data_IF_260340323243
#
_entry.id   IF_260340323243
#
_cell.length_a   1.000
_cell.length_b   1.000
_cell.length_c   1.000
_cell.angle_alpha   90.00
_cell.angle_beta   90.00
_cell.angle_gamma   90.00
#
_symmetry.space_group_name_H-M   'P 1'
#
loop_
_entity.id
_entity.type
_entity.pdbx_description
1 polymer ?
#
# COMPACT_ATOMS: atom_id res chain seq x y z
N UNK A 1 21.26 49.65 -18.68
CA UNK A 1 20.66 47.86 -18.87
C UNK A 1 21.64 47.52 -17.75
N UNK A 2 21.25 46.89 -16.58
CA UNK A 2 22.49 46.43 -16.02
C UNK A 2 22.46 45.38 -15.30
N UNK A 3 23.76 44.68 -16.25
CA UNK A 3 23.94 43.27 -16.62
C UNK A 3 23.87 42.47 -15.04
N UNK A 4 23.17 41.00 -14.99
CA UNK A 4 23.30 40.28 -13.86
C UNK A 4 24.32 40.30 -13.33
N UNK A 5 24.56 39.72 -11.83
CA UNK A 5 26.07 39.00 -10.94
C UNK A 5 26.18 37.65 -11.57
N UNK A 6 27.06 37.30 -11.65
CA UNK A 6 27.37 35.80 -11.64
C UNK A 6 26.78 35.28 -10.13
N UNK A 7 26.31 33.97 -10.59
CA UNK A 7 26.25 33.37 -9.22
C UNK A 7 27.41 32.65 -8.56
N UNK A 8 27.24 32.27 -7.29
CA UNK A 8 28.87 32.28 -6.08
C UNK A 8 28.90 30.44 -6.55
N UNK A 9 30.40 30.06 -6.95
CA UNK A 9 31.15 29.32 -6.85
C UNK A 9 30.65 27.89 -5.65
N UNK A 10 30.11 27.33 -6.23
CA UNK A 10 29.59 25.54 -5.42
C UNK A 10 30.87 25.18 -4.85
N UNK A 11 31.92 25.88 -4.65
CA UNK A 11 33.19 25.16 -3.80
C UNK A 11 33.27 25.38 -2.53
N UNK A 12 32.74 26.67 -1.72
CA UNK A 12 32.61 26.48 -0.34
C UNK A 12 31.23 26.28 0.55
N UNK A 13 30.35 25.38 0.34
CA UNK A 13 29.77 24.00 0.70
C UNK A 13 30.33 22.95 2.15
N UNK A 14 29.15 23.29 3.25
CA UNK A 14 29.73 21.92 3.81
C UNK A 14 30.05 20.43 3.24
N UNK A 15 30.86 20.32 4.06
CA UNK A 15 31.75 18.40 2.96
C UNK A 15 30.11 17.61 3.74
N UNK A 16 29.82 17.38 2.72
CA UNK A 16 28.83 16.39 3.26
C UNK A 16 29.71 14.80 3.39
N UNK A 17 29.92 14.48 4.60
CA UNK A 17 29.90 13.49 4.82
C UNK A 17 29.30 12.27 4.70
N UNK A 18 29.54 11.41 3.55
CA UNK A 18 28.90 10.04 3.03
C UNK A 18 29.01 9.11 4.07
N UNK A 19 27.89 8.63 4.41
CA UNK A 19 27.71 7.41 5.62
C UNK A 19 28.62 6.53 5.15
N UNK A 20 29.42 5.88 6.36
CA UNK A 20 30.10 4.90 6.19
C UNK A 20 29.78 3.73 5.32
N UNK A 21 29.86 2.95 4.82
CA UNK A 21 29.88 1.44 4.46
C UNK A 21 29.20 0.51 5.84
N UNK A 22 28.13 -0.24 5.43
CA UNK A 22 27.66 -0.83 6.40
C UNK A 22 28.25 -2.09 6.23
N UNK A 23 29.40 -2.97 7.51
CA UNK A 23 30.08 -3.85 7.22
C UNK A 23 29.71 -5.06 8.00
N UNK A 24 28.42 -5.12 7.64
CA UNK A 24 27.65 -6.05 8.11
C UNK A 24 26.81 -6.46 6.91
N UNK A 25 26.63 -7.76 6.23
CA UNK A 25 25.61 -8.40 5.77
C UNK A 25 24.05 -8.18 6.57
N UNK A 26 23.45 -7.66 5.91
CA UNK A 26 22.12 -8.47 6.45
C UNK A 26 21.99 -10.28 6.83
N UNK A 27 21.49 -10.44 8.14
CA UNK A 27 20.98 -11.98 8.03
C UNK A 27 20.46 -11.99 6.97
N UNK A 28 20.97 -13.09 6.20
CA UNK A 28 20.05 -13.14 5.03
C UNK A 28 18.68 -14.06 5.77
N UNK A 29 17.34 -13.36 5.56
CA UNK A 29 16.42 -14.15 5.93
C UNK A 29 16.27 -15.25 4.76
N UNK A 30 16.88 -16.46 5.79
CA UNK A 30 16.44 -17.79 5.02
C UNK A 30 14.68 -17.71 5.93
N UNK A 31 13.93 -17.51 4.69
CA UNK A 31 12.65 -17.38 4.41
C UNK A 31 12.76 -19.02 4.61
N UNK A 32 13.04 -20.15 5.67
CA UNK A 32 12.13 -21.11 5.34
C UNK A 32 11.35 -21.04 4.62
N UNK A 33 11.54 -22.05 3.41
CA UNK A 33 10.62 -22.12 2.27
C UNK A 33 9.10 -23.02 3.19
N UNK A 34 9.19 -23.27 4.78
CA UNK A 34 8.46 -23.67 5.35
C UNK A 34 7.22 -22.74 5.43
N UNK A 35 6.27 -22.79 4.63
CA UNK A 35 4.76 -22.74 5.18
C UNK A 35 4.05 -22.12 6.04
N UNK A 36 4.08 -20.62 5.96
CA UNK A 36 3.77 -19.70 6.82
C UNK A 36 2.56 -19.74 7.57
N UNK A 37 2.09 -20.93 7.62
CA UNK A 37 0.64 -21.17 8.10
C UNK A 37 0.60 -22.71 8.65
N UNK A 38 1.90 -23.81 8.41
CA UNK A 38 2.58 -25.35 8.76
C UNK A 38 1.33 -26.10 8.99
N UNK A 39 0.26 -25.44 8.20
CA UNK A 39 -1.01 -26.83 7.42
C UNK A 39 -0.97 -28.08 7.69
N UNK A 40 0.37 -28.27 6.51
CA UNK A 40 0.65 -29.53 6.28
C UNK A 40 1.59 -30.40 6.90
N UNK A 41 1.57 -30.13 8.27
CA UNK A 41 2.48 -30.62 9.25
C UNK A 41 1.93 -31.20 10.00
N UNK A 42 0.05 -30.97 10.46
CA UNK A 42 -0.57 -31.21 11.12
C UNK A 42 -1.61 -32.60 10.96
N UNK A 43 -1.18 -33.14 11.61
CA UNK A 43 -1.46 -34.91 11.25
C UNK A 43 -2.84 -34.93 11.99
N UNK A 44 -3.26 -34.39 12.82
CA UNK A 44 -4.57 -34.85 13.63
C UNK A 44 -6.10 -33.90 12.85
N UNK A 45 -6.78 -34.49 11.72
CA UNK A 45 -7.62 -33.87 10.93
C UNK A 45 -8.60 -33.03 12.13
N UNK A 46 -8.52 -33.50 13.39
CA UNK A 46 -9.62 -31.92 13.95
C UNK A 46 -8.90 -30.73 14.22
N UNK A 47 -7.59 -31.43 14.52
CA UNK A 47 -6.78 -29.81 14.64
C UNK A 47 -6.71 -29.22 13.86
N UNK A 48 -6.53 -30.24 12.39
CA UNK A 48 -6.30 -29.38 11.28
C UNK A 48 -7.75 -28.52 10.90
N UNK A 49 -8.34 -28.97 10.93
CA UNK A 49 -10.16 -28.31 10.49
C UNK A 49 -9.89 -27.23 11.37
N UNK A 50 -9.92 -26.77 12.72
CA UNK A 50 -9.69 -26.09 13.54
C UNK A 50 -9.36 -25.20 12.97
N UNK A 51 -7.83 -25.35 12.80
CA UNK A 51 -6.77 -23.94 12.32
C UNK A 51 -7.17 -23.39 10.61
N UNK A 52 -7.59 -24.55 9.79
CA UNK A 52 -8.34 -24.51 8.74
C UNK A 52 -9.22 -23.56 8.81
N UNK A 53 -10.18 -23.09 9.98
CA UNK A 53 -11.66 -22.63 10.26
C UNK A 53 -11.24 -21.41 10.63
N UNK A 54 -10.15 -21.12 11.83
CA UNK A 54 -9.27 -20.00 11.90
C UNK A 54 -9.07 -18.89 11.13
N UNK A 55 -8.03 -19.95 10.19
CA UNK A 55 -7.41 -18.83 9.26
C UNK A 55 -8.69 -18.50 8.17
N UNK A 56 -9.65 -19.00 7.96
CA UNK A 56 -10.50 -19.06 6.90
C UNK A 56 -11.40 -17.32 7.50
N UNK A 57 -11.52 -17.69 8.14
CA UNK A 57 -11.92 -16.58 8.70
C UNK A 57 -10.96 -15.11 9.23
N UNK A 58 -10.01 -15.21 9.52
CA UNK A 58 -8.64 -14.54 9.45
C UNK A 58 -8.59 -13.79 8.29
N UNK A 59 -8.35 -14.55 6.89
CA UNK A 59 -8.67 -14.43 5.75
C UNK A 59 -9.90 -13.02 5.19
N UNK A 60 -10.94 -13.73 5.38
CA UNK A 60 -11.81 -13.00 4.98
C UNK A 60 -11.86 -11.64 5.95
N UNK A 61 -12.13 -11.26 7.09
CA UNK A 61 -11.49 -10.01 7.71
C UNK A 61 -10.71 -9.18 6.73
N UNK A 62 -9.02 -9.89 6.83
CA UNK A 62 -8.33 -9.05 5.76
C UNK A 62 -8.58 -8.80 4.40
N UNK A 63 -9.63 -9.90 4.04
CA UNK A 63 -10.21 -9.23 2.37
C UNK A 63 -11.25 -8.10 2.61
N UNK A 64 -11.52 -8.42 3.46
CA UNK A 64 -13.17 -7.51 3.97
C UNK A 64 -11.72 -6.07 4.14
N UNK A 65 -10.84 -6.03 4.72
CA UNK A 65 -10.14 -4.84 5.33
C UNK A 65 -9.80 -4.13 4.36
N UNK A 66 -8.99 -5.18 2.87
CA UNK A 66 -8.35 -5.27 1.79
C UNK A 66 -8.85 -3.86 1.04
N UNK A 67 -10.40 -4.63 0.52
CA UNK A 67 -11.28 -3.89 -0.08
C UNK A 67 -11.41 -2.32 0.15
N UNK A 68 -11.62 -2.27 1.74
CA UNK A 68 -12.20 -1.13 2.64
C UNK A 68 -10.98 -0.42 2.24
N UNK A 69 -9.57 -0.58 1.65
CA UNK A 69 -8.26 0.20 1.50
C UNK A 69 -8.42 0.91 0.20
N UNK A 70 -8.74 -0.91 -0.90
CA UNK A 70 -8.67 0.11 -2.41
C UNK A 70 -10.06 0.52 -2.57
N UNK A 71 -11.06 1.06 -1.97
CA UNK A 71 -11.87 2.02 -2.20
C UNK A 71 -11.67 3.24 -1.41
N UNK A 72 -10.65 3.54 -0.46
CA UNK A 72 -10.07 4.62 0.22
C UNK A 72 -9.22 5.10 -0.94
N UNK A 73 -8.35 4.20 -1.31
CA UNK A 73 -7.34 4.54 -2.24
C UNK A 73 -8.05 5.00 -3.77
N UNK A 74 -8.83 4.27 -4.05
CA UNK A 74 -10.08 4.52 -5.21
C UNK A 74 -10.19 6.57 -5.42
N UNK A 75 -11.03 6.32 -4.04
CA UNK A 75 -11.71 7.43 -3.90
C UNK A 75 -10.48 8.94 -3.61
N UNK A 76 -9.16 8.41 -3.45
CA UNK A 76 -8.18 9.55 -3.41
C UNK A 76 -7.63 9.94 -4.76
N UNK A 77 -8.04 8.79 -5.47
CA UNK A 77 -7.11 8.74 -6.50
C UNK A 77 -7.96 9.98 -7.64
N UNK A 78 -9.55 9.70 -7.00
CA UNK A 78 -10.48 10.36 -7.70
C UNK A 78 -11.09 11.83 -7.61
N UNK A 79 -10.28 12.54 -6.31
CA UNK A 79 -10.70 13.17 -6.18
C UNK A 79 -10.59 14.95 -6.51
N UNK A 80 -11.27 15.36 -6.85
CA UNK A 80 -11.56 16.53 -7.77
C UNK A 80 -10.24 18.12 -7.21
N UNK A 81 -9.71 18.20 -5.99
CA UNK A 81 -9.26 18.45 -5.40
C UNK A 81 -7.48 17.98 -5.98
N UNK A 82 -7.35 17.12 -6.61
CA UNK A 82 -6.41 16.69 -6.54
C UNK A 82 -5.76 17.49 -8.46
N UNK A 83 -4.42 17.42 -8.74
CA UNK A 83 -4.02 17.94 -9.98
C UNK A 83 -4.27 17.03 -11.13
N UNK A 84 -3.30 15.76 -10.13
CA UNK A 84 -2.79 14.40 -11.26
C UNK A 84 -4.65 13.41 -10.65
N UNK A 85 -5.85 13.51 -10.88
CA UNK A 85 -7.04 13.15 -10.28
C UNK A 85 -7.34 11.90 -11.27
N UNK A 86 -7.25 11.08 -11.49
CA UNK A 86 -7.75 9.93 -12.45
C UNK A 86 -9.78 9.90 -12.91
N UNK A 87 -9.54 9.70 -13.65
CA UNK A 87 -11.43 9.08 -14.23
C UNK A 87 -11.52 7.86 -13.49
N UNK A 88 -12.77 7.08 -13.67
CA UNK A 88 -13.33 5.98 -13.06
C UNK A 88 -13.02 5.28 -14.33
N UNK A 89 -12.84 5.23 -15.29
CA UNK A 89 -12.10 4.97 -16.09
C UNK A 89 -10.56 4.10 -16.40
N UNK A 90 -10.42 5.20 -15.94
CA UNK A 90 -8.66 4.85 -15.74
C UNK A 90 -7.91 3.87 -13.99
N UNK A 91 -8.91 4.30 -13.30
CA UNK A 91 -8.94 3.80 -12.14
C UNK A 91 -9.12 2.16 -11.89
N UNK A 92 -10.38 2.17 -13.17
CA UNK A 92 -11.01 0.65 -13.14
C UNK A 92 -10.16 -0.14 -14.27
N UNK A 93 -9.20 0.29 -15.31
CA UNK A 93 -8.26 -0.20 -15.83
C UNK A 93 -6.81 -0.85 -14.45
N UNK A 94 -6.14 0.48 -14.11
CA UNK A 94 -5.59 -0.01 -12.99
C UNK A 94 -5.75 -0.75 -12.19
N UNK A 95 -7.17 -1.70 -11.59
CA UNK A 95 -7.74 -1.92 -10.70
C UNK A 95 -7.95 -2.99 -11.10
N UNK A 96 -8.21 -3.52 -12.83
CA UNK A 96 -8.71 -4.77 -13.32
C UNK A 96 -10.10 -4.86 -12.81
N UNK A 97 -10.98 -3.45 -12.44
CA UNK A 97 -12.64 -3.54 -12.27
C UNK A 97 -13.27 -3.13 -13.75
N UNK A 98 -14.34 -3.40 -13.74
CA UNK A 98 -14.95 -2.33 -14.62
C UNK A 98 -15.23 -1.29 -13.89
N UNK A 99 -15.85 0.08 -15.18
CA UNK A 99 -15.64 1.06 -14.66
C UNK A 99 -17.34 1.35 -13.73
N UNK A 100 -18.07 1.04 -13.63
CA UNK A 100 -18.97 0.48 -12.57
C UNK A 100 -19.33 0.29 -11.14
N UNK A 101 -17.97 -0.30 -11.66
CA UNK A 101 -17.60 -1.34 -10.17
C UNK A 101 -16.82 -0.21 -9.47
N UNK A 102 -15.70 0.32 -10.21
CA UNK A 102 -14.69 1.56 -9.78
C UNK A 102 -15.64 2.78 -9.17
N UNK A 103 -16.62 3.41 -10.07
CA UNK A 103 -17.98 4.24 -9.24
C UNK A 103 -17.97 4.05 -8.15
N UNK A 104 -18.81 2.63 -7.57
CA UNK A 104 -19.50 2.25 -6.28
C UNK A 104 -18.21 2.17 -5.78
N UNK A 105 -16.56 1.72 -6.13
CA UNK A 105 -15.83 1.83 -4.65
C UNK A 105 -15.56 3.11 -4.86
N UNK A 106 -15.23 3.90 -5.86
CA UNK A 106 -15.11 5.94 -5.48
C UNK A 106 -15.99 5.93 -4.58
N UNK A 107 -17.44 6.39 -4.83
CA UNK A 107 -18.58 6.51 -3.95
C UNK A 107 -18.12 6.11 -2.40
N UNK A 108 -18.49 4.35 -2.36
CA UNK A 108 -18.37 4.03 -0.65
C UNK A 108 -16.73 4.49 -0.11
N UNK A 109 -15.42 5.00 -0.87
CA UNK A 109 -14.55 5.30 -0.11
C UNK A 109 -14.56 6.85 0.00
N UNK A 110 -15.09 7.31 -0.35
CA UNK A 110 -15.92 8.70 0.06
C UNK A 110 -16.68 8.70 0.70
N UNK A 111 -17.61 8.30 1.25
CA UNK A 111 -18.41 7.46 2.27
C UNK A 111 -17.71 7.29 3.88
N UNK A 112 -16.48 6.35 3.41
CA UNK A 112 -15.46 6.14 4.37
C UNK A 112 -14.72 6.99 5.51
N UNK A 113 -14.18 8.08 4.15
CA UNK A 113 -13.20 9.64 4.53
C UNK A 113 -14.65 10.31 5.25
N UNK A 114 -15.48 10.48 4.51
CA UNK A 114 -16.48 11.19 5.95
C UNK A 114 -16.73 10.74 7.45
N UNK A 115 -17.09 9.83 6.96
CA UNK A 115 -17.41 8.55 8.69
C UNK A 115 -16.13 8.79 9.65
N UNK A 116 -14.94 9.01 9.25
CA UNK A 116 -13.07 9.30 10.18
C UNK A 116 -13.58 10.45 9.74
N UNK A 117 -14.01 11.47 9.64
CA UNK A 117 -13.64 12.73 9.42
C UNK A 117 -14.51 13.20 11.03
N UNK A 118 -15.66 12.37 11.06
CA UNK A 118 -16.89 12.69 11.87
C UNK A 118 -16.37 12.25 13.45
N UNK A 119 -15.23 10.84 13.61
CA UNK A 119 -14.83 10.76 15.05
C UNK A 119 -13.75 11.35 15.30
#
# INVERSE_FOLDING_TARGET
>A
MSEPRPAPDPRGGPRYRRPAPLLFEPPDAAADPEHFFDLESIEDPRELLGRATELALAFRAAADRAMEFQALAAAQLADPKRFDRLPDEAIAERAEWTADYARKMIEFGRELLADRTHE
#
